data_IF_255139230753
#
_entry.id   IF_255139230753
#
_cell.length_a   1.000
_cell.length_b   1.000
_cell.length_c   1.000
_cell.angle_alpha   90.00
_cell.angle_beta   90.00
_cell.angle_gamma   90.00
#
_symmetry.space_group_name_H-M   'P 1'
#
loop_
_entity.id
_entity.type
_entity.pdbx_description
1 polymer ?
#
# COMPACT_ATOMS: atom_id res chain seq x y z
N UNK A 1 12.86 -26.77 2.52
CA UNK A 1 11.97 -25.98 2.82
C UNK A 1 12.32 -24.99 4.08
N UNK A 2 13.10 -24.06 4.24
CA UNK A 2 13.42 -23.04 4.96
C UNK A 2 13.79 -21.38 4.73
N UNK A 3 13.95 -21.46 3.13
CA UNK A 3 14.14 -19.79 2.92
C UNK A 3 12.90 -18.53 2.33
N UNK A 4 11.77 -19.36 2.32
CA UNK A 4 10.57 -18.25 2.94
C UNK A 4 10.35 -17.58 3.99
N UNK A 5 11.16 -17.99 5.24
CA UNK A 5 10.74 -17.55 6.29
C UNK A 5 11.65 -16.13 7.07
N UNK A 6 13.24 -16.73 5.88
CA UNK A 6 13.94 -15.25 5.70
C UNK A 6 13.62 -14.13 5.16
N UNK A 7 13.12 -14.67 4.00
CA UNK A 7 12.47 -13.49 3.35
C UNK A 7 11.59 -12.68 3.63
N UNK A 8 10.77 -13.20 4.37
CA UNK A 8 9.61 -12.27 5.51
C UNK A 8 9.72 -11.57 6.81
N UNK A 9 11.02 -12.10 7.25
CA UNK A 9 11.72 -11.47 8.16
C UNK A 9 12.88 -10.02 7.66
N UNK A 10 12.89 -10.91 6.38
CA UNK A 10 13.79 -9.28 6.00
C UNK A 10 12.87 -8.06 5.04
N UNK A 11 11.48 -8.32 4.73
CA UNK A 11 10.29 -7.74 3.99
C UNK A 11 9.67 -7.16 5.48
N UNK A 12 9.43 -7.28 6.41
CA UNK A 12 9.46 -6.80 7.92
C UNK A 12 10.11 -5.99 7.99
N UNK A 13 11.34 -5.89 8.12
CA UNK A 13 12.52 -4.58 7.99
C UNK A 13 12.50 -3.54 6.88
N UNK A 14 11.67 -3.74 5.51
CA UNK A 14 11.65 -3.20 4.80
C UNK A 14 10.20 -2.36 4.83
N UNK A 15 9.37 -2.96 5.61
CA UNK A 15 7.88 -2.26 5.38
C UNK A 15 7.94 -1.44 6.92
N UNK A 16 9.08 -1.50 7.89
CA UNK A 16 8.77 -0.32 9.01
C UNK A 16 10.47 0.86 9.13
N UNK A 17 11.22 0.13 7.65
CA UNK A 17 12.70 0.67 7.85
C UNK A 17 12.86 2.13 6.80
N UNK A 18 11.73 1.53 5.57
CA UNK A 18 12.49 2.72 4.32
C UNK A 18 11.65 3.87 4.71
N UNK A 19 10.52 4.30 5.55
CA UNK A 19 9.86 5.46 5.82
C UNK A 19 10.78 6.43 6.58
N UNK A 20 11.97 5.96 7.10
CA UNK A 20 12.98 6.49 7.71
C UNK A 20 14.39 7.20 7.61
N UNK A 21 14.63 5.88 6.41
CA UNK A 21 16.31 6.62 5.74
C UNK A 21 15.57 7.22 4.41
N UNK A 22 14.15 7.42 3.82
CA UNK A 22 13.73 7.92 2.70
C UNK A 22 13.52 9.38 2.56
N UNK A 23 13.23 10.30 3.58
CA UNK A 23 13.68 11.45 3.61
C UNK A 23 14.72 12.43 3.04
N UNK A 24 15.92 11.43 3.38
CA UNK A 24 17.13 12.04 2.68
C UNK A 24 17.88 12.18 1.33
N UNK A 25 17.27 10.35 0.73
CA UNK A 25 17.56 10.57 -0.38
C UNK A 25 16.59 10.64 -1.84
N UNK A 26 15.60 11.41 -1.53
CA UNK A 26 14.63 11.21 -2.47
C UNK A 26 14.98 11.18 -4.45
N UNK A 27 15.42 10.33 -4.66
CA UNK A 27 15.49 10.30 -6.18
C UNK A 27 16.45 9.29 -6.89
N UNK A 28 17.44 8.73 -5.97
CA UNK A 28 18.22 7.37 -6.47
C UNK A 28 17.37 6.17 -6.34
N UNK A 29 16.69 6.37 -5.37
CA UNK A 29 15.58 5.09 -4.79
C UNK A 29 14.61 4.56 -5.95
N UNK A 30 14.34 5.37 -6.14
CA UNK A 30 13.09 5.33 -6.92
C UNK A 30 13.25 4.23 -8.44
N UNK A 31 14.65 5.23 -9.35
CA UNK A 31 15.52 4.71 -10.26
C UNK A 31 15.65 2.93 -10.04
N UNK A 32 16.16 2.49 -8.53
CA UNK A 32 16.65 1.37 -8.42
C UNK A 32 15.31 0.61 -8.45
N UNK A 33 14.40 1.20 -7.85
CA UNK A 33 12.89 0.56 -7.82
C UNK A 33 12.54 0.18 -9.01
N UNK A 34 12.19 1.19 -9.92
CA UNK A 34 11.68 0.50 -11.55
C UNK A 34 12.90 -0.53 -11.89
N UNK A 35 14.21 -0.18 -11.65
CA UNK A 35 14.86 -1.56 -12.07
C UNK A 35 14.42 -2.91 -12.11
N UNK A 36 14.38 -2.46 -10.79
CA UNK A 36 13.55 -4.45 -10.32
C UNK A 36 12.40 -4.46 -10.76
N UNK A 37 11.68 -3.44 -10.78
CA UNK A 37 10.02 -3.95 -11.48
C UNK A 37 10.02 -4.37 -12.70
N UNK A 38 11.17 -3.52 -13.69
CA UNK A 38 11.27 -3.97 -14.99
C UNK A 38 11.49 -5.59 -15.21
N UNK A 39 12.67 -5.64 -14.05
CA UNK A 39 13.02 -7.26 -14.31
C UNK A 39 12.04 -8.36 -13.76
N UNK A 40 10.96 -8.10 -12.62
CA UNK A 40 10.38 -8.88 -12.30
C UNK A 40 9.17 -8.91 -13.90
N UNK A 41 8.61 -7.47 -14.00
CA UNK A 41 7.72 -7.80 -15.44
C UNK A 41 7.91 -8.55 -16.49
N UNK A 42 9.12 -7.98 -16.84
CA UNK A 42 9.62 -9.16 -17.83
C UNK A 42 10.06 -10.48 -17.61
N UNK A 43 10.07 -11.12 -16.46
CA UNK A 43 9.83 -12.17 -15.95
C UNK A 43 8.74 -12.95 -16.16
N UNK A 44 7.51 -12.16 -15.46
CA UNK A 44 6.46 -12.48 -15.11
C UNK A 44 6.03 -12.56 -17.02
N UNK A 45 6.39 -11.75 -17.99
CA UNK A 45 5.85 -11.69 -18.99
C UNK A 45 6.64 -12.98 -20.21
N UNK A 46 7.65 -13.77 -19.20
CA UNK A 46 8.63 -14.90 -20.06
C UNK A 46 7.79 -16.19 -19.08
N UNK A 47 7.43 -16.02 -18.10
CA UNK A 47 6.44 -17.28 -17.94
C UNK A 47 4.89 -17.24 -18.34
N UNK A 48 4.77 -16.24 -19.05
CA UNK A 48 3.39 -16.02 -20.10
C UNK A 48 2.14 -15.94 -18.75
N UNK A 49 1.82 -15.35 -17.84
CA UNK A 49 1.99 -14.83 -16.83
C UNK A 49 0.63 -13.90 -16.90
N UNK A 50 1.45 -12.85 -17.33
CA UNK A 50 0.97 -11.42 -17.80
C UNK A 50 1.47 -11.16 -19.34
N UNK A 51 0.74 -10.10 -20.11
CA UNK A 51 1.44 -9.66 -21.25
C UNK A 51 2.06 -8.45 -21.16
N UNK A 52 2.78 -8.29 -22.33
CA UNK A 52 4.02 -7.36 -21.97
C UNK A 52 3.55 -6.44 -22.16
N UNK A 53 2.66 -5.81 -22.40
CA UNK A 53 1.75 -4.80 -22.33
C UNK A 53 1.24 -3.78 -20.62
N UNK A 54 0.65 -5.12 -20.04
CA UNK A 54 0.16 -5.06 -18.89
C UNK A 54 1.47 -5.00 -18.16
N UNK A 55 2.06 -5.73 -18.22
CA UNK A 55 3.55 -5.73 -17.23
C UNK A 55 3.67 -4.35 -17.08
N UNK A 56 3.76 -3.39 -18.56
CA UNK A 56 4.52 -1.83 -18.29
C UNK A 56 3.72 -1.18 -18.16
N UNK A 57 2.66 -1.26 -17.98
CA UNK A 57 1.54 -0.63 -17.21
C UNK A 57 1.62 -0.36 -15.89
N UNK A 58 1.62 -1.80 -15.35
CA UNK A 58 1.88 -2.14 -13.70
C UNK A 58 2.90 -1.53 -13.07
N UNK A 59 4.38 -1.29 -14.01
CA UNK A 59 5.58 -0.85 -13.49
C UNK A 59 5.15 0.47 -13.76
N UNK A 60 4.79 1.09 -15.16
CA UNK A 60 4.21 2.62 -14.68
C UNK A 60 3.40 3.60 -13.86
N UNK A 61 2.49 2.28 -13.66
CA UNK A 61 1.19 2.43 -12.26
C UNK A 61 2.32 2.43 -10.70
N UNK A 62 2.39 1.48 -10.38
CA UNK A 62 3.82 1.68 -9.70
C UNK A 62 4.91 2.77 -9.36
N UNK A 63 5.32 3.53 -10.58
CA UNK A 63 6.17 4.64 -10.05
C UNK A 63 5.33 5.50 -10.05
N UNK A 64 4.38 5.76 -10.54
CA UNK A 64 3.20 6.74 -10.44
C UNK A 64 2.46 7.01 -9.11
N UNK A 65 2.76 5.92 -8.22
CA UNK A 65 2.01 5.73 -7.07
C UNK A 65 3.11 6.27 -6.15
N UNK A 66 4.66 5.08 -6.21
CA UNK A 66 5.62 6.29 -5.52
C UNK A 66 5.86 7.62 -5.63
N UNK A 67 5.87 8.80 -6.90
CA UNK A 67 5.79 9.52 -7.23
C UNK A 67 4.56 10.64 -7.16
N UNK A 68 3.25 9.63 -6.79
CA UNK A 68 2.35 10.17 -5.91
C UNK A 68 2.04 10.29 -4.48
N UNK A 69 3.39 9.52 -3.57
CA UNK A 69 3.46 9.55 -2.64
C UNK A 69 4.37 10.24 -1.81
N UNK A 70 3.64 11.73 -2.35
CA UNK A 70 4.65 13.45 -2.21
C UNK A 70 3.80 13.52 -0.72
N UNK A 71 4.56 13.61 0.45
CA UNK A 71 4.00 13.50 1.61
C UNK A 71 2.93 15.39 1.97
N UNK A 72 1.96 15.13 1.03
CA UNK A 72 1.16 15.46 1.47
C UNK A 72 -0.29 15.79 2.53
N UNK A 73 0.84 14.76 3.84
CA UNK A 73 -0.11 15.01 4.72
C UNK A 73 0.56 15.77 5.49
N UNK A 74 -0.09 16.96 6.15
CA UNK A 74 0.75 18.31 6.70
C UNK A 74 1.73 17.38 8.14
N UNK A 75 2.63 17.41 8.01
CA UNK A 75 3.32 17.23 9.03
C UNK A 75 4.12 18.83 9.10
N UNK A 76 3.18 19.81 9.49
CA UNK A 76 3.74 20.89 10.22
C UNK A 76 4.71 20.05 11.10
N UNK A 77 5.74 20.76 11.38
CA UNK A 77 7.20 20.58 11.68
C UNK A 77 6.53 21.74 13.33
N UNK A 78 5.56 20.53 14.08
CA UNK A 78 5.57 20.98 15.55
C UNK A 78 6.40 20.07 16.29
N UNK A 79 7.40 20.91 17.01
CA UNK A 79 8.22 20.23 18.21
C UNK A 79 7.45 18.59 18.66
N UNK A 80 8.68 18.26 19.27
CA UNK A 80 8.54 16.47 19.71
C UNK A 80 8.27 17.02 21.08
N UNK A 81 7.32 17.69 21.52
CA UNK A 81 6.20 17.34 22.64
C UNK A 81 5.89 15.83 22.96
N UNK A 82 5.43 15.79 24.25
CA UNK A 82 5.14 14.50 24.35
C UNK A 82 3.06 14.45 24.10
N UNK A 83 3.17 13.72 23.08
CA UNK A 83 1.57 13.93 22.50
C UNK A 83 0.62 13.40 23.81
N UNK A 84 -0.46 14.93 23.58
CA UNK A 84 -1.05 14.78 24.59
C UNK A 84 -2.61 13.68 24.11
N UNK A 85 -2.94 12.86 25.12
CA UNK A 85 -3.87 11.66 25.26
C UNK A 85 -4.94 12.39 25.04
N UNK A 86 -5.93 12.31 24.69
CA UNK A 86 -7.15 12.78 25.09
C UNK A 86 -8.23 11.74 25.81
N UNK A 87 -9.23 11.93 26.92
CA UNK A 87 -9.43 10.86 27.71
C UNK A 87 -10.84 10.68 27.32
N UNK A 88 -10.83 9.73 26.56
CA UNK A 88 -12.19 9.65 26.16
C UNK A 88 -13.25 8.94 26.62
N UNK A 89 -14.62 9.32 26.75
CA UNK A 89 -15.71 8.80 27.82
C UNK A 89 -16.33 7.41 27.50
N UNK A 90 -16.78 6.91 28.31
CA UNK A 90 -17.53 6.30 27.92
C UNK A 90 -18.67 5.88 26.73
N UNK A 91 -19.16 6.84 26.89
CA UNK A 91 -20.30 7.25 25.99
C UNK A 91 -19.83 8.01 24.58
N UNK A 92 -18.33 8.45 24.41
CA UNK A 92 -17.65 8.68 23.04
C UNK A 92 -17.60 7.33 22.33
N UNK A 93 -16.69 6.68 23.20
CA UNK A 93 -16.73 5.17 22.68
C UNK A 93 -17.47 4.32 22.21
N UNK A 94 -19.00 4.45 22.21
CA UNK A 94 -20.27 3.74 21.95
C UNK A 94 -20.24 4.86 20.31
N UNK A 95 -20.27 5.94 20.38
CA UNK A 95 -20.31 7.02 19.32
C UNK A 95 -19.30 6.49 18.05
N UNK A 96 -18.02 6.02 18.82
CA UNK A 96 -16.99 5.69 17.91
C UNK A 96 -17.22 4.24 17.32
N UNK A 97 -17.68 3.41 17.74
CA UNK A 97 -17.85 1.95 17.67
C UNK A 97 -19.31 1.62 16.61
N UNK A 98 -19.89 2.88 16.84
CA UNK A 98 -20.94 2.97 15.77
C UNK A 98 -20.75 3.46 14.41
N UNK A 99 -19.76 4.38 14.64
CA UNK A 99 -19.55 5.36 13.62
C UNK A 99 -18.23 4.28 12.32
N UNK A 100 -17.62 3.31 13.41
CA UNK A 100 -16.88 2.31 12.54
C UNK A 100 -17.46 0.93 12.10
N UNK A 101 -18.81 0.66 12.56
CA UNK A 101 -19.45 -0.36 12.16
C UNK A 101 -20.00 -0.30 10.78
N UNK A 102 -20.80 1.44 10.94
CA UNK A 102 -20.79 2.15 9.05
C UNK A 102 -20.30 1.57 8.44
N UNK A 103 -18.58 2.24 8.96
CA UNK A 103 -17.71 2.03 7.95
C UNK A 103 -17.37 0.50 7.32
N UNK A 104 -17.56 -0.21 8.21
CA UNK A 104 -17.09 -1.43 8.07
C UNK A 104 -18.18 -2.26 7.01
N UNK A 105 -19.53 -1.67 7.13
CA UNK A 105 -21.02 -1.95 6.67
C UNK A 105 -20.60 -1.99 4.98
N UNK A 106 -20.18 -0.33 5.24
CA UNK A 106 -20.18 0.52 3.62
C UNK A 106 -19.06 -0.41 2.88
N UNK A 107 -17.60 -0.95 3.76
CA UNK A 107 -16.84 -1.42 2.78
C UNK A 107 -17.07 -3.46 2.28
N UNK A 108 -17.50 -3.99 3.18
CA UNK A 108 -18.67 -4.84 3.01
C UNK A 108 -19.38 -5.08 1.28
N UNK A 109 -20.10 -3.71 1.18
CA UNK A 109 -21.13 -3.50 0.16
C UNK A 109 -19.94 -3.49 -1.08
N UNK A 110 -18.85 -2.27 -1.32
CA UNK A 110 -18.28 -1.92 -2.22
C UNK A 110 -17.55 -3.60 -2.67
N UNK A 111 -17.08 -4.34 -1.63
CA UNK A 111 -16.69 -5.50 -1.69
C UNK A 111 -17.52 -6.35 -2.68
N UNK A 112 -18.97 -6.78 -2.67
CA UNK A 112 -19.42 -7.16 -2.95
C UNK A 112 -19.97 -6.54 -4.07
N UNK A 113 -19.92 -5.30 -4.52
CA UNK A 113 -20.30 -4.82 -5.82
C UNK A 113 -19.28 -5.30 -6.68
N UNK A 114 -17.52 -5.03 -6.03
CA UNK A 114 -16.59 -5.81 -7.36
C UNK A 114 -16.05 -7.15 -7.40
N UNK A 115 -16.57 -8.05 -6.62
CA UNK A 115 -16.62 -9.37 -6.74
C UNK A 115 -18.32 -9.80 -7.75
N UNK A 116 -19.49 -9.03 -7.83
CA UNK A 116 -20.29 -9.07 -8.46
C UNK A 116 -19.73 -9.18 -9.75
N UNK A 117 -19.21 -7.27 -9.98
CA UNK A 117 -18.39 -7.15 -11.47
C UNK A 117 -18.12 -8.13 -12.27
N UNK A 118 -16.30 -9.08 -11.14
CA UNK A 118 -15.47 -9.81 -11.44
C UNK A 118 -16.55 -11.12 -12.22
N UNK A 119 -17.45 -11.43 -11.89
CA UNK A 119 -18.14 -12.42 -11.81
C UNK A 119 -18.84 -12.46 -13.38
N UNK A 120 -19.22 -10.97 -13.12
CA UNK A 120 -19.48 -10.73 -14.45
C UNK A 120 -18.94 -10.39 -15.76
N UNK A 121 -17.53 -10.42 -15.60
CA UNK A 121 -17.01 -10.15 -16.22
C UNK A 121 -16.02 -11.14 -16.60
N UNK A 122 -16.25 -12.20 -15.74
CA UNK A 122 -15.76 -13.96 -16.20
C UNK A 122 -16.54 -14.63 -16.83
N UNK A 123 -18.09 -14.27 -17.18
CA UNK A 123 -19.32 -14.70 -17.32
C UNK A 123 -19.09 -14.04 -19.48
N UNK A 124 -18.73 -12.94 -19.38
CA UNK A 124 -18.83 -12.45 -21.10
C UNK A 124 -17.34 -13.34 -21.76
#
# INVERSE_FOLDING_TARGET
MADLGNLVQKAFYLGVGIASYAAEKGGTTIQELKSQAQKVADEMVSRGEITAEEAKKYVDDMIQQAQQANPTETEKNEQKEPRLIEIVSEEDEEKTETSKQENLDNLKQQVESLQEELDRLKRQ
#
